data_IF_093653776783
#
_entry.id   IF_093653776783
#
_cell.length_a   1.000
_cell.length_b   1.000
_cell.length_c   1.000
_cell.angle_alpha   90.00
_cell.angle_beta   90.00
_cell.angle_gamma   90.00
#
_symmetry.space_group_name_H-M   'P 1'
#
loop_
_entity.id
_entity.type
_entity.pdbx_description
1 polymer ?
#
# COMPACT_ATOMS: atom_id res chain seq x y z
N UNK A 1 13.69 8.09 -2.73
CA UNK A 1 12.78 7.37 -2.33
C UNK A 1 11.84 8.47 -1.13
N UNK A 2 10.64 7.78 -0.87
CA UNK A 2 9.41 8.18 -0.10
C UNK A 2 9.34 7.75 1.53
N UNK A 3 9.96 9.12 1.97
CA UNK A 3 9.47 8.88 3.63
C UNK A 3 8.41 8.16 4.41
N UNK A 4 7.10 8.13 3.68
CA UNK A 4 5.83 7.67 3.91
C UNK A 4 5.58 6.58 3.77
N UNK A 5 6.30 6.11 2.07
CA UNK A 5 6.51 4.81 2.18
C UNK A 5 7.51 3.77 3.31
N UNK A 6 8.34 4.20 3.55
CA UNK A 6 9.35 3.96 4.77
C UNK A 6 8.86 3.62 6.39
N UNK A 7 7.98 5.06 6.30
CA UNK A 7 7.05 4.87 7.97
C UNK A 7 5.95 3.87 7.70
N UNK A 8 5.38 3.29 6.53
CA UNK A 8 4.62 2.35 6.66
C UNK A 8 4.91 0.91 6.57
N UNK A 9 6.20 0.78 6.20
CA UNK A 9 7.00 -0.72 5.89
C UNK A 9 6.26 -2.06 7.31
N UNK A 10 6.32 -1.48 8.61
CA UNK A 10 6.12 -2.42 9.59
C UNK A 10 4.39 -2.46 10.09
N UNK A 11 3.83 -1.35 9.89
CA UNK A 11 2.26 -1.43 9.60
C UNK A 11 1.76 -2.51 8.38
N UNK A 12 2.26 -2.82 7.02
CA UNK A 12 2.15 -3.07 6.60
C UNK A 12 3.04 -4.83 6.05
N UNK A 13 3.95 -5.16 6.76
CA UNK A 13 4.21 -6.59 7.23
C UNK A 13 3.59 -6.97 8.66
N UNK A 14 2.81 -6.33 9.62
CA UNK A 14 1.47 -6.55 10.51
C UNK A 14 0.39 -6.68 9.60
N UNK A 15 0.16 -6.05 8.92
CA UNK A 15 -1.45 -6.78 7.81
C UNK A 15 -1.24 -8.08 7.43
N UNK A 16 0.11 -7.91 6.81
CA UNK A 16 0.24 -9.03 5.92
C UNK A 16 0.48 -10.74 6.42
N UNK A 17 0.70 -10.19 7.60
CA UNK A 17 0.99 -11.73 8.64
C UNK A 17 -0.42 -11.41 8.99
N UNK A 18 -1.04 -10.68 9.31
CA UNK A 18 -3.12 -11.19 9.59
C UNK A 18 -3.69 -11.68 8.19
N UNK A 19 -3.32 -11.69 7.45
CA UNK A 19 -4.23 -11.28 6.29
C UNK A 19 -3.66 -12.54 5.10
N UNK A 20 -2.71 -12.45 5.05
CA UNK A 20 -1.96 -13.47 3.80
C UNK A 20 -2.54 -14.54 3.97
N UNK A 21 -2.28 -15.44 4.85
CA UNK A 21 -2.78 -16.64 5.32
C UNK A 21 -4.24 -17.07 5.36
N UNK A 22 -5.03 -16.30 6.00
CA UNK A 22 -6.53 -16.32 5.01
C UNK A 22 -6.56 -16.37 3.28
N UNK A 23 -5.98 -15.99 2.67
CA UNK A 23 -5.97 -16.34 1.11
C UNK A 23 -6.13 -14.67 0.57
N UNK A 24 -5.44 -13.51 1.12
CA UNK A 24 -5.11 -12.00 0.89
C UNK A 24 -3.74 -12.00 0.49
N UNK A 25 -2.93 -12.30 -0.01
CA UNK A 25 -1.61 -11.98 -0.82
C UNK A 25 -1.11 -10.64 -0.53
N UNK A 26 -0.07 -10.20 -0.31
CA UNK A 26 0.34 -8.54 -0.35
C UNK A 26 1.70 -8.66 -1.23
N UNK A 27 1.74 -7.73 -2.13
CA UNK A 27 3.06 -7.43 -2.84
C UNK A 27 3.20 -5.69 -2.90
N UNK A 28 4.33 -5.21 -2.80
CA UNK A 28 4.72 -4.21 -2.95
C UNK A 28 5.16 -3.84 -4.47
N UNK A 29 4.95 -2.49 -4.87
CA UNK A 29 5.51 -2.23 -6.13
C UNK A 29 6.38 -1.28 -6.50
N UNK A 30 7.31 -1.22 -6.65
CA UNK A 30 7.83 -0.01 -7.10
C UNK A 30 7.56 0.05 -8.78
N UNK A 31 7.27 1.03 -8.71
CA UNK A 31 6.66 1.96 -10.50
C UNK A 31 8.14 2.28 -10.88
N UNK A 32 8.25 2.49 -12.39
CA UNK A 32 9.00 2.43 -13.34
C UNK A 32 10.28 2.26 -12.43
N UNK A 33 11.96 2.85 -13.56
CA UNK A 33 13.01 2.47 -13.54
C UNK A 33 14.22 3.43 -12.87
N UNK A 34 13.33 4.69 -12.01
CA UNK A 34 13.91 5.53 -11.21
C UNK A 34 15.03 4.96 -9.85
N UNK A 35 14.19 3.71 -9.42
CA UNK A 35 15.66 3.18 -8.31
C UNK A 35 16.37 1.41 -9.14
N UNK A 36 17.75 1.41 -8.85
CA UNK A 36 18.51 0.49 -9.44
C UNK A 36 17.77 -0.99 -8.46
N UNK A 37 18.15 -2.12 -8.56
CA UNK A 37 17.78 -3.21 -7.67
C UNK A 37 18.60 -3.20 -6.64
N UNK A 38 20.07 -2.80 -6.14
CA UNK A 38 20.85 -2.46 -5.21
C UNK A 38 20.10 -1.31 -3.91
N UNK A 39 19.33 -0.48 -4.85
CA UNK A 39 18.64 0.91 -3.99
C UNK A 39 17.30 0.00 -3.22
N UNK A 40 16.70 -0.72 -4.24
CA UNK A 40 15.78 -1.41 -3.92
C UNK A 40 15.26 -2.69 -2.71
N UNK A 41 16.49 -3.50 -3.09
CA UNK A 41 17.45 -4.91 -1.89
C UNK A 41 17.49 -4.33 -0.90
N UNK A 42 18.37 -2.79 -0.82
CA UNK A 42 18.77 -2.06 0.57
C UNK A 42 17.70 -1.30 1.47
N UNK A 43 16.61 -0.73 0.25
CA UNK A 43 15.12 -0.54 1.43
C UNK A 43 14.49 -1.75 2.25
N UNK A 44 14.16 -2.93 1.08
CA UNK A 44 13.90 -4.16 1.69
C UNK A 44 14.34 -4.14 3.17
N UNK A 45 15.91 -3.77 3.13
CA UNK A 45 16.78 -4.55 4.21
C UNK A 45 16.77 -3.73 5.25
N UNK A 46 16.60 -1.95 5.13
CA UNK A 46 16.81 -0.86 6.13
C UNK A 46 15.49 -1.18 6.40
N UNK A 47 14.38 -1.04 6.00
CA UNK A 47 13.21 -0.86 6.63
C UNK A 47 12.41 -2.09 6.95
N UNK A 48 13.36 -3.32 6.79
CA UNK A 48 12.65 -4.77 7.14
C UNK A 48 11.49 -4.79 6.39
N UNK A 49 11.16 -4.86 5.25
CA UNK A 49 9.79 -4.97 4.37
C UNK A 49 9.74 -6.31 4.04
N UNK A 50 8.80 -7.38 4.53
CA UNK A 50 8.95 -8.83 4.26
C UNK A 50 7.59 -8.79 2.79
N UNK A 51 7.16 -8.21 2.78
CA UNK A 51 6.50 -8.42 1.26
C UNK A 51 7.32 -8.77 -0.07
N UNK A 52 6.77 -9.66 -0.72
CA UNK A 52 7.30 -9.88 -2.24
C UNK A 52 6.95 -8.28 -3.33
N UNK A 53 8.28 -7.95 -3.74
CA UNK A 53 7.88 -6.86 -4.64
C UNK A 53 7.81 -6.96 -5.77
N UNK A 54 7.28 -6.66 -6.54
CA UNK A 54 6.93 -6.77 -8.07
C UNK A 54 7.64 -5.45 -8.41
N UNK A 55 8.32 -5.74 -9.55
CA UNK A 55 9.39 -4.30 -10.20
C UNK A 55 7.89 -4.22 -11.63
N UNK A 56 7.66 -2.64 -11.59
CA UNK A 56 6.67 -2.47 -13.05
C UNK A 56 7.43 -1.44 -13.71
N UNK A 57 8.49 -1.33 -14.66
CA UNK A 57 9.87 -0.87 -15.23
C UNK A 57 8.66 -0.15 -15.90
N UNK A 58 7.63 -0.50 -16.71
CA UNK A 58 6.67 0.52 -18.08
C UNK A 58 5.25 1.05 -17.30
N UNK A 59 5.40 0.93 -16.07
CA UNK A 59 4.35 1.01 -15.32
C UNK A 59 3.00 0.76 -15.29
N UNK A 60 2.91 -0.47 -16.23
CA UNK A 60 1.79 -1.30 -16.58
C UNK A 60 0.44 -1.43 -15.79
N UNK A 61 1.36 -1.85 -14.46
CA UNK A 61 0.03 -2.05 -13.23
C UNK A 61 -0.05 -0.69 -12.51
N UNK A 62 0.93 0.03 -12.54
CA UNK A 62 0.80 1.50 -12.03
C UNK A 62 -0.64 2.28 -13.00
N UNK A 63 -0.60 2.14 -14.21
CA UNK A 63 -1.79 2.51 -14.69
C UNK A 63 -3.07 1.71 -15.27
N UNK A 64 -3.07 0.73 -15.00
CA UNK A 64 -4.07 -0.59 -14.94
C UNK A 64 -4.81 0.17 -13.67
N UNK A 65 -3.99 0.22 -12.47
CA UNK A 65 -5.08 0.44 -11.32
C UNK A 65 -5.29 2.22 -11.17
N UNK A 66 -4.48 3.08 -11.98
CA UNK A 66 -4.77 4.27 -11.50
C UNK A 66 -3.97 4.81 -10.65
N UNK A 67 -3.01 4.16 -9.85
CA UNK A 67 -2.19 4.89 -9.08
C UNK A 67 -1.15 6.04 -9.38
N UNK A 68 -1.39 7.20 -8.60
CA UNK A 68 -1.05 8.65 -8.52
C UNK A 68 0.41 9.12 -7.56
N UNK A 69 0.30 8.35 -6.50
CA UNK A 69 0.86 8.81 -5.61
C UNK A 69 1.82 7.21 -4.73
N UNK A 70 3.14 7.65 -4.16
CA UNK A 70 3.15 6.49 -2.92
C UNK A 70 3.16 7.55 -1.43
N UNK A 71 3.01 6.10 -0.65
CA UNK A 71 2.84 4.93 -0.67
C UNK A 71 0.33 4.88 -1.12
N UNK A 72 -0.05 4.38 -1.78
CA UNK A 72 -1.40 3.96 -2.31
C UNK A 72 -1.51 2.85 -2.46
N UNK A 73 -2.77 2.21 -2.19
CA UNK A 73 -2.81 0.76 -1.80
C UNK A 73 -4.45 0.50 -2.56
N UNK A 74 -4.64 -0.83 -2.88
CA UNK A 74 -5.29 -1.46 -3.66
C UNK A 74 -5.56 -2.48 -3.30
N UNK A 75 -6.98 -2.62 -3.06
CA UNK A 75 -7.37 -4.40 -2.56
C UNK A 75 -8.25 -4.56 -3.74
N UNK A 76 -8.21 -5.80 -4.00
CA UNK A 76 -8.73 -6.04 -5.78
C UNK A 76 -8.82 -7.92 -5.20
N UNK A 77 -10.29 -7.77 -5.54
CA UNK A 77 -11.02 -9.56 -5.66
C UNK A 77 -10.31 -10.31 -6.73
N UNK A 78 -11.02 -11.63 -6.39
CA UNK A 78 -10.57 -12.70 -7.48
C UNK A 78 -11.12 -12.99 -8.89
N UNK A 79 -12.04 -11.50 -9.43
CA UNK A 79 -12.23 -11.46 -10.28
C UNK A 79 -11.42 -10.32 -11.11
N UNK A 80 -10.96 -9.34 -10.54
CA UNK A 80 -10.54 -8.16 -10.51
C UNK A 80 -10.78 -6.82 -10.29
N UNK A 81 -11.79 -6.86 -9.56
CA UNK A 81 -12.56 -5.67 -9.59
C UNK A 81 -11.83 -5.01 -8.34
N UNK A 82 -11.74 -3.83 -8.20
CA UNK A 82 -10.97 -3.08 -6.90
C UNK A 82 -12.23 -2.74 -5.95
N UNK A 83 -11.75 -3.32 -5.03
CA UNK A 83 -12.82 -3.32 -3.37
C UNK A 83 -12.43 -1.90 -2.80
N UNK A 84 -11.33 -1.43 -2.87
CA UNK A 84 -10.73 -0.12 -2.12
C UNK A 84 -9.21 0.42 -2.85
N UNK A 85 -9.22 1.62 -3.14
CA UNK A 85 -8.22 2.41 -3.28
C UNK A 85 -7.88 3.20 -2.41
N UNK A 86 -6.64 4.01 -2.21
CA UNK A 86 -5.84 4.92 -1.35
C UNK A 86 -5.26 4.72 -0.21
N UNK A 87 -5.12 5.75 0.58
CA UNK A 87 -4.55 5.58 1.73
C UNK A 87 -4.38 4.38 2.51
N UNK A 88 -3.43 3.88 3.74
CA UNK A 88 -3.18 2.46 4.43
C UNK A 88 -4.37 3.11 5.74
N UNK A 89 -3.86 4.30 6.28
CA UNK A 89 -4.99 4.85 7.41
C UNK A 89 -4.87 6.70 7.26
N UNK A 90 -4.67 7.01 8.41
CA UNK A 90 -5.27 8.64 8.56
C UNK A 90 -4.04 9.35 9.03
N UNK A 91 -2.72 8.64 9.45
CA UNK A 91 -1.33 9.67 10.21
C UNK A 91 -1.06 10.61 9.25
N UNK A 92 -1.13 10.30 8.10
CA UNK A 92 -0.53 10.97 7.17
C UNK A 92 -1.61 12.29 7.10
N UNK A 93 -1.95 13.24 7.00
CA UNK A 93 -2.26 14.45 6.71
C UNK A 93 -1.92 15.32 5.56
N UNK A 94 -1.15 15.40 5.07
CA UNK A 94 -0.77 16.00 4.46
C UNK A 94 1.05 15.94 4.00
N UNK A 95 1.61 15.72 2.88
CA UNK A 95 3.14 15.97 2.52
C UNK A 95 3.75 16.67 3.71
N UNK A 96 4.51 15.89 4.61
CA UNK A 96 5.55 16.51 5.87
C UNK A 96 4.54 17.11 7.37
N UNK A 97 3.02 17.16 7.47
CA UNK A 97 1.74 17.00 7.85
C UNK A 97 1.47 15.87 8.40
N UNK A 98 1.53 15.09 9.91
CA UNK A 98 1.22 13.99 10.58
C UNK A 98 0.39 14.19 11.66
N UNK A 99 -1.11 12.92 11.90
CA UNK A 99 -0.91 12.90 13.11
C UNK A 99 -0.22 12.69 14.00
N UNK A 100 -0.18 12.61 15.60
CA UNK A 100 0.38 12.25 16.54
C UNK A 100 -0.25 10.60 17.13
N UNK A 101 -1.54 10.79 16.85
CA UNK A 101 -2.54 9.25 17.03
C UNK A 101 -3.17 9.31 15.91
N UNK A 102 -3.00 7.67 15.44
CA UNK A 102 -4.17 7.65 14.09
C UNK A 102 -5.25 6.71 14.99
N UNK A 103 -6.83 7.26 13.98
CA UNK A 103 -7.85 7.11 14.67
C UNK A 103 -8.70 6.91 13.58
N UNK A 104 -8.42 6.29 12.29
CA UNK A 104 -8.95 5.29 11.32
C UNK A 104 -8.28 4.29 10.24
N UNK A 105 -8.43 3.39 10.44
CA UNK A 105 -7.48 2.35 9.61
C UNK A 105 -8.27 1.54 8.43
N UNK A 106 -8.15 2.85 7.88
CA UNK A 106 -8.56 2.19 6.15
C UNK A 106 -8.73 1.13 5.64
N UNK A 107 -7.39 0.63 5.52
CA UNK A 107 -7.19 -0.47 4.82
C UNK A 107 -6.80 -2.17 5.74
N UNK A 108 -6.90 -1.79 7.38
CA UNK A 108 -7.08 -2.89 8.20
C UNK A 108 -8.70 -2.96 7.99
N UNK A 109 -9.47 -2.13 8.05
CA UNK A 109 -11.31 -2.12 8.27
C UNK A 109 -11.80 -2.46 6.83
N UNK A 110 -11.36 -2.57 5.84
CA UNK A 110 -11.39 -2.83 4.25
C UNK A 110 -11.07 -4.88 4.21
N UNK A 111 -10.03 -4.58 4.49
CA UNK A 111 -9.37 -6.27 4.71
C UNK A 111 -10.76 -6.91 5.57
N UNK A 112 -10.05 -6.24 6.92
CA UNK A 112 -11.55 -7.21 8.12
C UNK A 112 -13.21 -7.62 7.32
N UNK A 113 -13.63 -6.21 6.74
CA UNK A 113 -14.90 -6.71 5.98
C UNK A 113 -14.53 -7.57 4.71
N UNK A 114 -13.71 -7.66 4.41
CA UNK A 114 -13.35 -8.45 3.30
C UNK A 114 -13.29 -10.01 3.81
N UNK A 115 -12.49 -10.11 4.69
CA UNK A 115 -12.41 -11.40 5.57
C UNK A 115 -13.98 -11.81 6.31
N UNK A 116 -14.18 -10.75 6.65
CA UNK A 116 -15.84 -11.07 7.20
C UNK A 116 -17.17 -11.46 5.78
N UNK A 117 -16.68 -11.62 4.86
CA UNK A 117 -18.15 -11.52 3.52
C UNK A 117 -18.64 -10.54 3.55
N UNK A 118 -18.34 -9.08 4.90
CA UNK A 118 -18.73 -7.97 4.83
C UNK A 118 -19.03 -6.90 3.81
N UNK A 119 -19.70 -5.54 3.13
CA UNK A 119 -19.56 -4.73 2.72
C UNK A 119 -18.35 -3.46 3.34
N UNK A 120 -17.24 -3.14 2.08
CA UNK A 120 -16.41 -2.86 2.98
C UNK A 120 -16.67 -1.11 3.27
N UNK A 121 -15.85 -0.66 4.30
CA UNK A 121 -16.53 0.62 5.07
C UNK A 121 -16.42 1.52 4.20
N UNK A 122 -14.97 1.23 3.41
CA UNK A 122 -14.20 2.04 2.66
C UNK A 122 -13.50 1.50 1.14
N UNK A 123 -14.48 2.25 0.00
CA UNK A 123 -14.26 2.20 -1.58
C UNK A 123 -13.00 3.03 -2.06
N UNK A 124 -12.74 4.09 -1.60
CA UNK A 124 -11.99 5.00 -2.09
C UNK A 124 -11.68 5.97 -0.91
N UNK A 125 -10.51 6.41 -0.52
CA UNK A 125 -9.86 7.32 0.42
C UNK A 125 -8.61 7.97 -0.59
N UNK A 126 -8.58 9.02 0.44
CA UNK A 126 -7.04 10.40 -0.33
C UNK A 126 -5.96 9.54 0.12
N UNK A 127 -5.27 9.05 -1.02
CA UNK A 127 -3.84 8.96 -0.40
C UNK A 127 -2.78 10.21 -0.19
N UNK A 128 -2.30 9.66 0.49
CA UNK A 128 -0.81 11.59 0.48
C UNK A 128 -0.01 10.75 0.30
N UNK A 129 0.99 11.47 -0.53
CA UNK A 129 2.54 10.78 -1.08
C UNK A 129 3.23 11.78 -1.92
N UNK A 130 4.30 10.99 -1.94
CA UNK A 130 4.86 11.54 -3.76
C UNK A 130 4.28 11.03 -5.11
N UNK A 131 4.19 11.70 -6.10
CA UNK A 131 3.74 11.72 -7.46
C UNK A 131 4.49 10.67 -7.61
N UNK A 132 3.74 9.64 -8.50
CA UNK A 132 4.27 8.30 -9.89
C UNK A 132 4.61 9.80 -10.85
N UNK A 133 5.78 9.64 -11.44
CA UNK A 133 6.38 10.00 -12.55
C UNK A 133 6.37 9.01 -14.02
#
# INVERSE_FOLDING_TARGET
>A
QCPLSENYCLTLNELSAMYAAPGMPFYGCVSGTYFSDAEISRFLKDYQLQLPVLLDPQQDLTRLLGATVTPEVFVIDSSGAILYSGAIDNWAVDLGVKREVVTEFYLRDVLAAVQDERPVPYRQTKPVGCFIE
#
